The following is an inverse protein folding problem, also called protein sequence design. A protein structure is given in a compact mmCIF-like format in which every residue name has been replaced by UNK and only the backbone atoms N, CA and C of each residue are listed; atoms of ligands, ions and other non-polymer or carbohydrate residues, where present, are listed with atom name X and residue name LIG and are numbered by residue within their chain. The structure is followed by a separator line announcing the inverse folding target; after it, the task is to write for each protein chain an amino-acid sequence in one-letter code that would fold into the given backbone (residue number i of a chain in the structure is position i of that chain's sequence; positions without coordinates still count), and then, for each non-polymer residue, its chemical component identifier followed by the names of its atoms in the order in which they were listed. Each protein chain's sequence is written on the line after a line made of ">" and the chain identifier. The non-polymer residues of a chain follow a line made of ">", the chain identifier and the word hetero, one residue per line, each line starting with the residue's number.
data_IF_513654777148
#
_entry.id   IF_513654777148
#
_cell.length_a   1.000
_cell.length_b   1.000
_cell.length_c   1.000
_cell.angle_alpha   90.00
_cell.angle_beta   90.00
_cell.angle_gamma   90.00
#
_symmetry.space_group_name_H-M   'P 1'
#
loop_
_entity.id
_entity.type
_entity.pdbx_description
1 polymer ?
#
# COMPACT_ATOMS: atom_id res chain seq x y z
N UNK A 1 24.95 5.51 67.54
CA UNK A 1 23.33 5.41 66.45
C UNK A 1 22.64 4.59 68.03
N UNK A 2 21.35 6.20 67.76
CA UNK A 2 20.20 5.71 68.78
C UNK A 2 19.41 4.67 68.73
N UNK A 3 18.33 3.77 69.05
CA UNK A 3 17.31 2.94 69.24
C UNK A 3 15.88 3.35 68.33
N UNK A 4 15.25 2.74 67.94
CA UNK A 4 14.08 2.08 68.79
C UNK A 4 13.78 1.06 67.58
N UNK A 5 13.47 -0.34 67.83
CA UNK A 5 12.15 -1.27 68.56
C UNK A 5 10.73 -0.68 68.43
N UNK A 6 10.32 -1.64 68.20
CA UNK A 6 8.72 -2.38 68.12
C UNK A 6 8.26 -3.29 66.83
N UNK A 7 8.22 -4.47 66.81
CA UNK A 7 7.53 -5.83 67.82
C UNK A 7 5.24 -5.48 67.54
N UNK A 8 5.23 -6.11 66.89
CA UNK A 8 5.00 -7.77 66.46
C UNK A 8 3.85 -8.29 66.20
N UNK A 9 3.63 -9.38 65.44
CA UNK A 9 2.35 -10.44 65.44
C UNK A 9 1.87 -10.66 64.65
N UNK A 10 1.14 -11.43 63.12
CA UNK A 10 1.29 -12.91 63.29
C UNK A 10 -0.08 -13.68 63.69
N UNK A 11 -0.41 -14.49 63.29
CA UNK A 11 -1.81 -15.21 62.99
C UNK A 11 -3.00 -15.79 62.24
N UNK A 12 -3.18 -16.43 60.81
CA UNK A 12 -2.74 -18.04 60.79
C UNK A 12 -3.99 -18.36 60.24
N UNK A 13 -4.22 -19.06 59.30
CA UNK A 13 -5.21 -20.58 58.83
C UNK A 13 -5.04 -20.54 57.42
N UNK A 14 -3.93 -21.88 57.03
CA UNK A 14 -4.17 -23.13 57.02
C UNK A 14 -5.14 -23.68 56.21
N UNK A 15 -5.02 -24.41 55.20
CA UNK A 15 -5.39 -25.59 55.21
C UNK A 15 -5.87 -25.72 53.05
N UNK A 16 -4.70 -26.31 52.47
CA UNK A 16 -4.81 -27.33 51.86
C UNK A 16 -5.83 -27.84 51.00
N UNK A 17 -5.37 -28.07 49.59
CA UNK A 17 -5.79 -29.11 48.40
C UNK A 17 -5.61 -28.94 47.18
N UNK A 18 -4.47 -28.91 46.61
CA UNK A 18 -5.12 -29.00 45.21
C UNK A 18 -5.34 -30.63 45.03
N UNK A 19 -5.46 -31.53 43.45
CA UNK A 19 -5.10 -30.04 42.58
C UNK A 19 -6.71 -30.60 41.54
N UNK A 20 -6.56 -29.57 40.42
CA UNK A 20 -7.13 -30.28 39.07
C UNK A 20 -7.23 -28.72 38.33
N UNK A 21 -7.27 -29.42 36.47
CA UNK A 21 -6.97 -28.52 35.21
C UNK A 21 -7.63 -27.42 35.83
N UNK A 22 -7.11 -26.15 34.84
CA UNK A 22 -7.40 -25.66 33.65
C UNK A 22 -6.65 -24.56 32.90
N UNK A 23 -6.32 -25.50 31.70
CA UNK A 23 -5.59 -24.16 30.99
C UNK A 23 -6.10 -22.87 31.15
N UNK A 24 -6.05 -21.54 31.54
CA UNK A 24 -5.42 -20.03 30.76
C UNK A 24 -4.72 -19.89 29.99
N UNK A 25 -5.48 -20.72 28.88
CA UNK A 25 -5.32 -20.02 27.75
C UNK A 25 -5.19 -18.17 28.26
N UNK A 26 -4.31 -17.27 28.31
CA UNK A 26 -4.60 -15.90 27.87
C UNK A 26 -5.55 -16.03 26.90
N UNK A 27 -6.60 -15.45 27.22
CA UNK A 27 -7.79 -14.84 26.10
C UNK A 27 -6.74 -14.28 25.80
N UNK A 28 -6.39 -14.22 24.53
CA UNK A 28 -5.82 -13.06 23.72
C UNK A 28 -7.66 -12.22 23.31
N UNK A 29 -7.24 -11.12 24.00
CA UNK A 29 -7.98 -10.20 23.53
C UNK A 29 -8.20 -9.65 22.24
N UNK A 30 -8.75 -10.31 21.17
CA UNK A 30 -8.99 -9.70 20.26
C UNK A 30 -9.95 -8.87 20.10
N UNK A 31 -9.99 -7.11 20.21
CA UNK A 31 -10.54 -6.69 20.45
C UNK A 31 -10.81 -6.45 18.59
N UNK A 32 -11.92 -6.90 18.96
CA UNK A 32 -12.70 -6.76 17.26
C UNK A 32 -12.58 -4.97 17.77
N UNK A 33 -12.08 -4.79 16.92
CA UNK A 33 -11.77 -3.19 16.48
C UNK A 33 -12.92 -3.08 15.88
N UNK A 34 -13.85 -1.95 16.07
CA UNK A 34 -15.06 -1.53 15.42
C UNK A 34 -14.78 -1.19 13.94
N UNK A 35 -14.62 -2.55 13.50
CA UNK A 35 -13.94 -2.11 11.64
C UNK A 35 -15.52 -1.99 11.07
N UNK A 36 -15.55 -0.74 10.48
CA UNK A 36 -16.43 -0.39 9.98
C UNK A 36 -17.47 -1.41 9.23
N UNK A 37 -19.09 -1.42 9.04
CA UNK A 37 -19.66 -2.86 8.82
C UNK A 37 -19.16 -3.11 7.25
N UNK A 38 -19.11 -2.87 6.43
CA UNK A 38 -17.97 -2.36 5.12
C UNK A 38 -16.66 -3.29 5.18
N UNK A 39 -16.33 -2.59 5.88
CA UNK A 39 -14.71 -3.39 5.85
C UNK A 39 -14.78 -4.59 6.33
N UNK A 40 -15.00 -5.03 7.76
CA UNK A 40 -16.00 -6.16 7.78
C UNK A 40 -16.35 -7.20 6.85
N UNK A 41 -17.21 -6.66 6.28
CA UNK A 41 -17.79 -7.70 5.02
C UNK A 41 -17.38 -8.24 4.20
N UNK A 42 -15.83 -7.07 3.66
CA UNK A 42 -15.04 -7.84 2.77
C UNK A 42 -13.87 -9.20 3.63
N UNK A 43 -13.74 -8.99 4.90
CA UNK A 43 -12.90 -10.23 5.55
C UNK A 43 -13.44 -10.84 6.15
N UNK A 44 -14.61 -10.76 6.88
CA UNK A 44 -15.08 -11.81 7.49
C UNK A 44 -14.51 -13.05 8.55
N UNK A 45 -13.99 -12.46 9.08
CA UNK A 45 -12.93 -13.42 9.95
C UNK A 45 -12.08 -14.66 8.67
N UNK A 46 -11.89 -14.50 7.68
CA UNK A 46 -11.54 -15.53 6.56
C UNK A 46 -10.04 -14.99 6.30
N UNK A 47 -9.54 -16.29 6.07
CA UNK A 47 -7.90 -15.80 5.85
C UNK A 47 -7.39 -16.12 4.08
N UNK A 48 -8.56 -16.95 4.09
CA UNK A 48 -8.46 -17.11 2.26
C UNK A 48 -8.90 -16.35 1.53
N UNK A 49 -7.50 -15.91 0.74
CA UNK A 49 -7.34 -14.92 -0.59
C UNK A 49 -8.57 -15.12 -1.48
N UNK A 50 -9.18 -16.35 -1.56
CA UNK A 50 -9.50 -16.26 -2.82
C UNK A 50 -11.21 -16.14 -2.13
N UNK A 51 -11.31 -16.54 -1.27
CA UNK A 51 -12.94 -16.18 -0.70
C UNK A 51 -12.69 -14.71 -0.40
N UNK A 52 -11.82 -13.87 0.12
CA UNK A 52 -11.26 -12.19 0.64
C UNK A 52 -11.98 -11.64 -1.24
N UNK A 53 -11.24 -11.93 -2.10
CA UNK A 53 -11.16 -11.62 -3.10
C UNK A 53 -12.54 -11.81 -4.05
N UNK A 54 -13.39 -12.94 -3.58
CA UNK A 54 -14.51 -13.20 -4.14
C UNK A 54 -15.69 -12.13 -3.46
N UNK A 55 -15.50 -11.57 -2.33
CA UNK A 55 -16.03 -10.57 -1.20
C UNK A 55 -15.98 -9.33 -2.13
N UNK A 56 -14.74 -8.80 -2.46
CA UNK A 56 -14.15 -8.01 -2.80
C UNK A 56 -15.12 -7.67 -3.98
N UNK A 57 -15.55 -8.38 -5.05
CA UNK A 57 -15.79 -8.71 -6.41
C UNK A 57 -17.42 -7.89 -6.11
N UNK A 58 -18.06 -8.41 -4.93
CA UNK A 58 -19.33 -8.86 -4.79
C UNK A 58 -19.81 -7.16 -4.31
N UNK A 59 -19.42 -6.39 -3.87
CA UNK A 59 -19.82 -5.51 -2.88
C UNK A 59 -19.43 -3.99 -3.28
N UNK A 60 -19.09 -3.84 -4.86
CA UNK A 60 -19.03 -2.98 -5.72
C UNK A 60 -18.73 -1.77 -5.03
N UNK A 61 -17.12 -1.83 -4.93
CA UNK A 61 -16.51 -1.11 -4.30
C UNK A 61 -16.15 0.27 -4.60
N UNK A 62 -16.52 0.11 -6.20
CA UNK A 62 -16.50 1.75 -7.32
C UNK A 62 -17.29 2.84 -6.94
N UNK A 63 -18.29 2.48 -5.89
CA UNK A 63 -19.47 2.97 -5.36
C UNK A 63 -18.98 3.53 -3.96
N UNK A 64 -18.03 2.90 -3.42
CA UNK A 64 -17.31 3.46 -2.03
C UNK A 64 -16.47 4.55 -2.17
N UNK A 65 -16.78 5.20 -0.80
CA UNK A 65 -15.85 6.96 -0.74
C UNK A 65 -14.50 6.29 -0.41
N UNK A 66 -13.88 7.38 -1.07
CA UNK A 66 -12.22 7.23 -0.45
C UNK A 66 -11.98 7.28 1.49
N UNK A 67 -12.60 6.97 2.00
CA UNK A 67 -12.22 7.24 3.15
C UNK A 67 -12.79 5.23 3.74
N UNK A 68 -13.73 5.04 2.83
CA UNK A 68 -13.99 3.35 3.32
C UNK A 68 -13.03 2.70 2.34
N UNK A 69 -12.71 3.34 1.10
CA UNK A 69 -11.66 2.70 0.30
C UNK A 69 -10.28 2.26 0.77
N UNK A 70 -9.87 3.29 1.36
CA UNK A 70 -8.50 3.33 2.19
C UNK A 70 -7.98 2.75 3.56
N UNK A 71 -9.43 2.44 4.56
CA UNK A 71 -9.63 1.72 5.44
C UNK A 71 -9.37 0.59 4.82
N UNK A 72 -10.09 0.15 3.88
CA UNK A 72 -10.05 -1.69 3.67
C UNK A 72 -8.42 -1.75 3.06
N UNK A 73 -7.78 -0.76 2.39
CA UNK A 73 -6.17 -0.61 1.75
C UNK A 73 -5.28 -1.09 3.23
N UNK A 74 -5.71 -0.14 3.89
CA UNK A 74 -4.98 -0.15 5.56
C UNK A 74 -5.18 -1.64 6.55
N UNK A 75 -6.94 -2.31 6.22
CA UNK A 75 -6.83 -3.18 7.00
C UNK A 75 -5.95 -4.46 6.19
N UNK A 76 -5.71 -4.44 4.39
CA UNK A 76 -4.84 -5.81 3.97
C UNK A 76 -3.51 -5.53 4.89
N UNK A 77 -2.90 -4.54 5.02
CA UNK A 77 -1.63 -4.05 5.63
C UNK A 77 -1.44 -5.08 7.04
N UNK A 78 -2.72 -5.17 7.96
CA UNK A 78 -2.23 -5.64 9.37
C UNK A 78 -2.76 -6.87 8.80
N UNK A 79 -3.61 -7.72 8.32
CA UNK A 79 -3.90 -8.94 8.47
C UNK A 79 -2.96 -10.22 8.18
N UNK A 80 -2.62 -11.27 9.01
CA UNK A 80 -1.73 -12.15 9.04
C UNK A 80 -0.81 -12.60 7.74
N UNK A 81 -1.27 -12.21 6.59
CA UNK A 81 -0.66 -12.88 5.10
C UNK A 81 0.38 -12.46 4.41
N UNK A 82 1.17 -12.88 3.85
CA UNK A 82 2.46 -12.63 3.38
C UNK A 82 2.28 -11.61 1.89
N UNK A 83 3.20 -11.01 1.59
CA UNK A 83 3.77 -9.66 1.22
C UNK A 83 2.70 -9.97 -0.38
N UNK A 84 2.86 -11.04 -0.59
CA UNK A 84 2.21 -11.87 -2.65
C UNK A 84 0.81 -11.58 -2.32
N UNK A 85 0.53 -12.41 -1.13
CA UNK A 85 -1.01 -11.97 -1.25
C UNK A 85 -1.63 -11.13 -0.83
N UNK A 86 -1.08 -10.09 0.02
CA UNK A 86 -1.63 -8.60 0.38
C UNK A 86 -1.37 -8.12 -0.92
N UNK A 87 -0.32 -8.08 -1.57
CA UNK A 87 0.05 -7.51 -2.74
C UNK A 87 -1.51 -7.76 -4.09
N UNK A 88 -1.51 -9.34 -3.72
CA UNK A 88 -2.73 -9.34 -4.50
C UNK A 88 -4.12 -9.18 -4.46
N UNK A 89 -4.10 -9.33 -3.17
CA UNK A 89 -5.64 -8.26 -2.24
C UNK A 89 -5.39 -6.89 -2.99
N UNK A 90 -4.59 -5.99 -2.34
CA UNK A 90 -4.74 -4.70 -2.65
C UNK A 90 -5.13 -4.23 -4.16
N UNK A 91 -4.12 -5.13 -5.38
CA UNK A 91 -4.41 -5.27 -6.32
C UNK A 91 -6.06 -5.16 -6.93
N UNK A 92 -7.10 -6.19 -6.26
CA UNK A 92 -8.13 -6.44 -6.62
C UNK A 92 -9.04 -4.96 -6.33
N UNK A 93 -8.66 -4.84 -5.02
CA UNK A 93 -9.10 -3.34 -4.12
C UNK A 93 -9.15 -2.24 -5.17
N UNK A 94 -8.03 -1.74 -5.16
CA UNK A 94 -7.86 -1.49 -6.41
C UNK A 94 -8.24 -1.19 -7.78
N UNK A 95 -8.39 -2.24 -8.66
CA UNK A 95 -9.02 -1.92 -9.86
C UNK A 95 -10.55 -2.28 -9.60
N UNK A 96 -11.72 -2.74 -8.45
CA UNK A 96 -12.22 -2.81 -8.29
C UNK A 96 -13.24 -1.55 -7.65
N UNK A 97 -12.43 -0.50 -7.11
CA UNK A 97 -12.51 0.53 -6.74
C UNK A 97 -12.77 1.48 -7.86
N UNK A 98 -12.25 1.26 -9.43
CA UNK A 98 -12.26 1.82 -10.73
C UNK A 98 -11.16 2.60 -11.35
N UNK A 99 -9.71 1.89 -10.66
CA UNK A 99 -8.86 2.00 -11.52
C UNK A 99 -8.53 0.84 -12.19
N UNK A 100 -9.38 0.35 -13.50
CA UNK A 100 -8.99 -0.85 -14.46
C UNK A 100 -8.20 -0.88 -14.90
N UNK A 101 -7.07 0.02 -15.08
CA UNK A 101 -6.19 -0.60 -16.25
C UNK A 101 -4.57 -0.30 -15.36
N UNK A 102 -5.32 -0.52 -13.66
CA UNK A 102 -3.87 -0.79 -12.48
C UNK A 102 -3.45 -2.23 -12.74
N UNK A 103 -1.80 -2.56 -12.78
CA UNK A 103 -1.54 -3.62 -12.87
C UNK A 103 -2.11 -4.66 -14.13
N UNK A 104 -2.33 -4.05 -15.27
CA UNK A 104 -3.09 -4.31 -16.66
C UNK A 104 -2.14 -5.59 -17.25
N UNK A 105 -1.23 -5.93 -16.66
CA UNK A 105 -0.42 -7.09 -16.97
C UNK A 105 -0.60 -7.87 -15.84
N UNK A 106 -1.38 -7.77 -15.02
CA UNK A 106 -1.44 -9.06 -14.13
C UNK A 106 -0.28 -9.85 -13.23
N UNK A 107 0.46 -8.80 -13.12
CA UNK A 107 2.19 -8.83 -12.23
C UNK A 107 2.17 -8.82 -10.91
N UNK A 108 1.32 -7.74 -10.31
CA UNK A 108 1.27 -7.23 -9.02
C UNK A 108 2.63 -6.42 -8.98
N UNK A 109 3.27 -5.72 -10.01
CA UNK A 109 4.29 -4.74 -10.06
C UNK A 109 4.04 -3.83 -9.81
N UNK A 110 2.92 -3.05 -10.20
CA UNK A 110 2.18 -1.56 -9.87
C UNK A 110 2.00 -1.66 -8.42
N UNK A 111 1.78 -2.48 -7.45
CA UNK A 111 1.39 -2.70 -6.07
C UNK A 111 2.70 -2.74 -5.26
N UNK A 112 3.29 -3.82 -6.37
CA UNK A 112 5.14 -3.58 -5.51
C UNK A 112 5.82 -2.57 -5.36
N UNK A 113 5.82 -1.48 -6.61
CA UNK A 113 6.08 -0.19 -7.09
C UNK A 113 5.99 0.74 -5.91
N UNK A 114 5.26 0.32 -4.74
CA UNK A 114 4.38 1.45 -3.71
C UNK A 114 5.67 0.66 -2.31
N UNK A 115 5.98 1.90 -1.61
CA UNK A 115 6.53 1.33 -0.10
C UNK A 115 6.06 0.86 0.15
N UNK A 116 6.46 -0.63 1.00
CA UNK A 116 5.55 -0.94 2.30
C UNK A 116 4.01 -1.58 1.34
N UNK A 117 3.73 -1.81 0.21
CA UNK A 117 2.97 -2.02 -0.26
C UNK A 117 1.52 -0.76 0.04
N UNK A 118 2.07 0.29 0.45
CA UNK A 118 1.07 1.24 1.04
C UNK A 118 0.81 2.02 -0.45
N UNK A 119 -0.57 2.21 -0.51
CA UNK A 119 -1.25 2.99 -1.39
C UNK A 119 -2.50 4.03 -1.36
N UNK A 120 -2.78 5.06 -1.18
CA UNK A 120 -3.41 6.01 -0.82
C UNK A 120 -4.46 6.55 -2.10
N UNK A 121 -5.99 5.80 -2.12
CA UNK A 121 -6.82 6.39 -2.85
C UNK A 121 -7.28 8.15 -2.50
N UNK A 122 -6.91 9.16 -3.38
CA UNK A 122 -7.08 10.74 -3.03
C UNK A 122 -7.85 10.72 -4.50
N UNK A 123 -8.75 12.16 -4.19
CA UNK A 123 -9.32 12.81 -5.44
C UNK A 123 -8.75 13.91 -5.33
N UNK A 124 -8.18 14.42 -6.49
CA UNK A 124 -7.93 16.02 -6.36
C UNK A 124 -8.59 16.97 -6.07
N UNK A 125 -8.52 17.48 -4.58
CA UNK A 125 -9.17 18.88 -4.48
C UNK A 125 -8.99 20.11 -5.19
N UNK A 126 -7.68 20.66 -5.65
CA UNK A 126 -7.68 21.44 -6.65
C UNK A 126 -6.20 21.31 -7.30
N UNK A 127 -6.57 21.64 -8.65
CA UNK A 127 -5.47 21.38 -9.48
C UNK A 127 -3.83 21.03 -9.12
N UNK A 128 -3.37 20.04 -9.32
CA UNK A 128 -2.16 19.45 -9.15
C UNK A 128 -1.04 19.97 -10.23
N UNK A 129 0.16 20.28 -10.39
CA UNK A 129 1.25 20.21 -11.33
C UNK A 129 2.10 18.65 -10.87
N UNK A 130 1.79 17.39 -11.78
CA UNK A 130 2.75 16.47 -11.67
C UNK A 130 3.39 16.17 -13.33
N UNK A 131 4.50 15.43 -12.67
CA UNK A 131 5.83 15.82 -13.26
C UNK A 131 6.49 14.49 -14.17
N UNK A 132 7.06 14.02 -14.97
CA UNK A 132 7.25 12.42 -15.63
C UNK A 132 8.30 13.08 -16.86
N UNK A 133 9.19 11.72 -16.75
CA UNK A 133 10.33 12.15 -17.64
C UNK A 133 10.55 10.88 -18.60
N UNK A 134 10.56 10.82 -19.56
CA UNK A 134 10.35 9.67 -20.58
C UNK A 134 11.49 10.08 -21.64
N UNK A 135 11.14 9.29 -22.89
CA UNK A 135 11.42 9.39 -24.25
C UNK A 135 10.93 11.00 -25.40
N UNK A 136 11.62 10.96 -25.86
CA UNK A 136 10.96 12.28 -27.05
C UNK A 136 9.74 11.76 -28.03
N UNK A 137 8.84 12.32 -28.07
CA UNK A 137 7.21 11.97 -28.61
C UNK A 137 6.76 10.83 -28.11
N UNK A 138 6.74 10.69 -26.70
CA UNK A 138 5.99 9.44 -26.62
C UNK A 138 4.32 9.62 -27.07
N UNK A 139 4.02 8.67 -27.76
CA UNK A 139 2.86 8.40 -28.40
C UNK A 139 1.66 8.31 -27.49
N UNK A 140 0.39 8.74 -27.35
CA UNK A 140 -0.62 8.63 -26.80
C UNK A 140 -0.75 7.40 -26.69
N UNK A 141 -1.07 6.60 -25.41
CA UNK A 141 -1.28 5.55 -25.79
C UNK A 141 -2.95 5.26 -25.51
N UNK A 142 -3.57 3.96 -25.69
CA UNK A 142 -5.17 4.15 -25.66
C UNK A 142 -5.59 4.87 -24.22
N UNK A 143 -5.00 4.67 -23.24
CA UNK A 143 -5.10 5.26 -21.40
C UNK A 143 -4.32 6.68 -21.83
N UNK A 144 -4.35 7.30 -22.91
CA UNK A 144 -3.84 9.02 -22.67
C UNK A 144 -2.20 8.59 -22.11
N UNK A 145 -1.10 9.66 -21.65
CA UNK A 145 0.17 9.34 -21.69
C UNK A 145 0.38 9.16 -20.14
N UNK A 146 0.29 7.71 -20.47
CA UNK A 146 1.46 7.15 -19.76
C UNK A 146 1.05 7.40 -18.32
N UNK A 147 1.40 6.51 -16.91
CA UNK A 147 0.39 6.21 -15.76
C UNK A 147 1.27 7.11 -14.29
N UNK A 148 2.22 6.92 -14.44
CA UNK A 148 3.04 7.05 -13.39
C UNK A 148 3.87 8.47 -13.59
N UNK A 149 4.00 9.11 -12.68
CA UNK A 149 3.64 10.75 -12.39
C UNK A 149 3.70 10.99 -10.89
N UNK A 150 5.43 12.42 -10.77
CA UNK A 150 5.95 12.78 -9.66
C UNK A 150 5.59 14.44 -9.24
N UNK A 151 5.65 13.94 -7.65
CA UNK A 151 5.08 15.54 -8.10
C UNK A 151 6.00 16.66 -7.70
N UNK A 152 7.24 16.68 -7.92
CA UNK A 152 8.10 17.37 -8.56
C UNK A 152 8.95 17.19 -9.86
N UNK A 153 9.26 18.17 -10.30
CA UNK A 153 10.52 18.40 -11.57
C UNK A 153 11.55 17.77 -10.89
N UNK A 154 12.16 16.54 -11.81
CA UNK A 154 13.42 16.12 -11.62
C UNK A 154 14.58 15.88 -12.38
N UNK A 155 15.46 15.76 -12.51
CA UNK A 155 16.73 15.32 -13.48
C UNK A 155 16.66 13.51 -13.73
N UNK A 156 17.28 13.81 -14.63
CA UNK A 156 17.15 12.40 -14.75
C UNK A 156 17.80 11.34 -13.89
N UNK A 157 18.94 11.83 -13.22
CA UNK A 157 19.49 10.80 -12.20
C UNK A 157 18.74 11.05 -11.13
N UNK A 158 18.16 11.94 -10.63
CA UNK A 158 16.74 11.98 -9.36
C UNK A 158 15.59 11.35 -9.78
N UNK A 159 15.58 11.55 -11.07
CA UNK A 159 14.07 10.42 -11.18
C UNK A 159 14.60 8.95 -11.33
N UNK A 160 15.83 8.30 -12.11
CA UNK A 160 16.37 6.68 -11.82
C UNK A 160 16.09 6.45 -10.24
N UNK A 161 16.53 7.38 -9.35
CA UNK A 161 17.08 7.14 -8.32
C UNK A 161 16.18 7.09 -6.64
N UNK A 162 15.74 8.37 -7.08
CA UNK A 162 14.09 8.70 -5.94
C UNK A 162 12.79 7.96 -6.63
N UNK A 163 12.20 8.28 -8.30
CA UNK A 163 11.84 7.29 -8.26
C UNK A 163 11.83 5.91 -9.08
N UNK A 164 12.82 5.32 -8.79
CA UNK A 164 13.69 4.04 -8.58
C UNK A 164 13.44 3.38 -10.04
N UNK A 165 13.38 4.41 -10.99
CA UNK A 165 13.19 3.51 -12.52
C UNK A 165 14.59 3.07 -13.37
N UNK A 166 14.71 1.85 -13.12
CA UNK A 166 15.11 1.57 -13.84
C UNK A 166 15.83 1.41 -15.19
N UNK A 167 17.43 1.75 -15.12
CA UNK A 167 18.19 1.97 -16.71
C UNK A 167 18.07 0.72 -17.55
N UNK A 168 17.89 -0.41 -16.77
CA UNK A 168 17.79 -1.51 -17.78
C UNK A 168 15.84 -1.69 -18.05
N UNK A 169 15.39 -0.98 -18.06
CA UNK A 169 13.83 -0.54 -18.41
C UNK A 169 14.10 0.19 -19.75
N UNK A 170 15.03 0.60 -19.90
CA UNK A 170 15.22 1.11 -21.77
C UNK A 170 14.68 2.71 -22.14
N UNK A 171 14.19 3.07 -20.96
CA UNK A 171 13.23 4.65 -21.19
C UNK A 171 14.60 5.64 -20.59
N UNK A 172 14.55 5.79 -22.06
CA UNK A 172 16.11 7.38 -21.67
C UNK A 172 16.25 8.50 -20.95
N UNK A 173 14.67 8.97 -20.18
CA UNK A 173 14.37 9.82 -19.74
C UNK A 173 14.72 11.37 -20.30
N UNK A 174 14.91 11.20 -21.37
CA UNK A 174 15.78 12.52 -22.24
C UNK A 174 14.57 13.41 -22.46
N UNK A 175 13.28 13.14 -22.20
CA UNK A 175 12.08 14.59 -21.85
C UNK A 175 11.46 14.27 -20.99
N UNK A 176 11.11 15.64 -20.73
CA UNK A 176 10.14 16.37 -19.40
C UNK A 176 9.06 16.64 -19.92
N UNK A 177 8.05 16.38 -19.05
CA UNK A 177 6.14 16.08 -19.33
C UNK A 177 5.66 16.78 -18.35
N UNK A 178 4.75 17.62 -18.51
CA UNK A 178 4.39 18.47 -16.82
C UNK A 178 2.81 18.56 -17.44
N UNK A 179 1.97 17.60 -16.71
CA UNK A 179 0.71 17.96 -16.57
C UNK A 179 -0.05 18.89 -15.33
N UNK A 180 -0.88 19.35 -15.47
CA UNK A 180 -2.05 20.25 -14.63
C UNK A 180 -3.36 19.21 -14.18
N UNK A 181 -3.15 18.53 -13.58
CA UNK A 181 -4.66 17.39 -13.31
C UNK A 181 -5.59 18.37 -12.55
N UNK A 182 -6.91 18.07 -13.09
CA UNK A 182 -7.71 18.79 -12.85
C UNK A 182 -8.39 18.49 -11.51
N UNK A 183 -9.34 18.83 -10.77
CA UNK A 183 -9.85 19.04 -9.74
C UNK A 183 -11.00 17.63 -9.72
N UNK A 184 -11.21 16.52 -9.07
CA UNK A 184 -12.07 15.29 -8.85
C UNK A 184 -11.82 14.36 -9.86
N UNK A 185 -10.19 14.57 -9.90
CA UNK A 185 -9.44 13.01 -10.64
C UNK A 185 -9.33 11.94 -9.41
N UNK A 186 -9.76 11.22 -9.58
CA UNK A 186 -9.00 10.21 -8.54
C UNK A 186 -7.93 9.50 -8.87
N UNK A 187 -6.74 9.29 -8.32
CA UNK A 187 -5.54 8.52 -8.12
C UNK A 187 -5.15 8.26 -7.41
N UNK A 188 -3.94 7.20 -7.26
CA UNK A 188 -3.36 6.46 -6.26
C UNK A 188 -1.95 7.24 -5.88
N UNK A 189 -1.90 7.19 -4.37
CA UNK A 189 -0.68 8.44 -4.22
C UNK A 189 -0.20 7.34 -2.76
N UNK A 190 1.51 7.53 -3.33
CA UNK A 190 2.07 6.69 -2.43
C UNK A 190 3.61 7.01 -2.38
N UNK A 191 4.40 6.66 -1.98
CA UNK A 191 5.49 6.55 -1.76
C UNK A 191 6.80 5.37 -2.98
N UNK A 192 7.28 5.79 -3.30
CA UNK A 192 7.85 4.94 -4.77
C UNK A 192 8.91 3.70 -3.86
N UNK A 193 8.70 2.17 -3.64
CA UNK A 193 9.53 1.26 -3.31
C UNK A 193 10.84 1.55 -4.35
N UNK A 194 11.99 0.59 -3.72
CA UNK A 194 13.24 0.59 -3.70
C UNK A 194 12.78 -0.66 -4.99
N UNK A 195 13.76 -0.69 -6.72
CA UNK A 195 13.92 -1.45 -7.54
C UNK A 195 15.06 -2.34 -7.44
N UNK A 196 15.73 -2.99 -7.97
CA UNK A 196 16.25 -4.17 -8.08
C UNK A 196 16.16 -4.82 -9.66
N UNK A 197 17.13 -4.85 -10.22
CA UNK A 197 17.34 -5.67 -11.27
C UNK A 197 18.80 -6.45 -10.87
N UNK A 198 18.66 -7.59 -10.99
CA UNK A 198 19.10 -9.20 -11.12
C UNK A 198 19.85 -9.30 -12.58
N UNK A 199 20.89 -9.77 -12.05
CA UNK A 199 21.64 -10.24 -13.35
C UNK A 199 20.67 -11.85 -13.49
N UNK A 200 20.32 -11.94 -15.41
CA UNK A 200 19.37 -12.89 -15.38
C UNK A 200 20.11 -14.09 -14.89
N UNK A 201 19.26 -14.87 -14.24
CA UNK A 201 19.21 -16.36 -14.00
C UNK A 201 20.67 -16.23 -12.32
N UNK A 202 20.69 -15.14 -11.67
CA UNK A 202 21.69 -14.93 -11.01
C UNK A 202 20.83 -14.38 -9.32
N UNK A 203 21.43 -14.33 -8.24
CA UNK A 203 21.27 -13.36 -7.17
C UNK A 203 22.17 -11.97 -7.37
N UNK A 204 22.89 -11.93 -8.31
CA UNK A 204 24.23 -10.67 -8.17
C UNK A 204 22.87 -9.36 -8.70
N UNK A 205 23.22 -8.88 -8.27
CA UNK A 205 22.54 -7.53 -8.38
C UNK A 205 23.05 -6.61 -9.34
N UNK A 206 22.51 -6.47 -10.81
CA UNK A 206 23.12 -5.42 -11.37
C UNK A 206 22.94 -4.08 -11.38
N UNK A 207 21.93 -3.69 -11.05
CA UNK A 207 20.87 -2.31 -10.63
C UNK A 207 20.11 -2.03 -9.46
N UNK A 208 20.12 -1.21 -8.99
CA UNK A 208 19.48 -1.05 -7.35
C UNK A 208 19.24 0.63 -7.59
N UNK A 209 17.92 1.08 -7.29
CA UNK A 209 17.38 2.12 -7.17
C UNK A 209 16.80 2.48 -5.54
N UNK A 210 16.85 2.93 -4.81
CA UNK A 210 16.49 3.06 -3.69
C UNK A 210 14.76 3.85 -3.95
N UNK A 211 14.68 4.49 -4.35
CA UNK A 211 13.03 4.82 -4.50
C UNK A 211 13.37 6.12 -3.11
N UNK A 212 12.11 5.93 -2.79
CA UNK A 212 11.35 7.34 -1.90
C UNK A 212 10.81 8.60 -1.70
N UNK A 213 10.47 8.75 -3.46
CA UNK A 213 10.49 9.99 -3.68
C UNK A 213 8.43 9.51 -3.65
N UNK A 214 7.86 10.97 -3.62
CA UNK A 214 6.13 10.17 -4.09
C UNK A 214 6.18 10.36 -5.36
N UNK A 215 4.56 8.98 -5.81
CA UNK A 215 4.57 9.13 -6.93
C UNK A 215 3.09 8.64 -6.93
N UNK A 216 2.45 9.18 -7.91
CA UNK A 216 1.05 9.08 -8.26
C UNK A 216 0.88 8.05 -9.67
N UNK A 217 -0.25 7.15 -9.77
CA UNK A 217 -0.80 6.86 -10.56
C UNK A 217 -2.04 7.08 -10.92
N UNK A 218 -2.14 7.50 -12.31
CA UNK A 218 -3.59 7.91 -12.85
C UNK A 218 -4.34 6.96 -14.09
N UNK A 219 -4.95 6.65 -13.99
CA UNK A 219 -5.95 5.77 -14.76
C UNK A 219 -6.02 6.21 -16.56
N UNK A 220 -6.27 6.95 -16.79
CA UNK A 220 -5.99 8.02 -17.77
C UNK A 220 -5.16 9.57 -17.56
N UNK A 221 -4.44 9.54 -18.20
CA UNK A 221 -3.85 11.02 -18.87
C UNK A 221 -4.44 11.99 -19.91
N UNK A 222 -5.04 12.61 -19.83
CA UNK A 222 -5.23 13.57 -21.14
C UNK A 222 -4.08 14.66 -21.09
N UNK A 223 -3.83 14.29 -22.66
CA UNK A 223 -3.26 15.57 -23.60
C UNK A 223 -3.62 16.81 -23.43
N UNK A 224 -4.79 17.03 -22.72
CA UNK A 224 -5.24 18.07 -22.34
C UNK A 224 -4.55 18.89 -21.87
N UNK A 225 -4.50 17.97 -20.62
CA UNK A 225 -3.57 18.41 -19.41
C UNK A 225 -2.32 18.80 -19.30
N UNK A 226 -1.61 18.34 -20.35
CA UNK A 226 0.09 18.80 -20.66
C UNK A 226 -0.20 20.11 -20.66
N UNK A 227 1.11 21.16 -20.34
CA UNK A 227 1.36 22.46 -20.08
C UNK A 227 2.87 22.60 -21.47
#
# INVERSE_FOLDING_TARGET
>A
MKRYRFVLLFFVLLGIFNPFSNNTYAEVNNSVLNQDSKVFSIFNNEDNVEDIISNIKRNNLVEWDNKDLNELLDTVDNIGLNIMDRATLKREIIRESGFFNFDFKGTKSDVLAFKDLRIEIIEIDEPIMLYRRSKVGEVESKYGLGYWWGDKKRSIDETRNELAVLEAWGNPLSMEYIIQVPKGVKTLRGVTASQIQYLNGTSTIKEYREGGAIQYWINHVSISWLK
#
